data_IF_225075463138
#
_entry.id   IF_225075463138
#
_cell.length_a   1.000
_cell.length_b   1.000
_cell.length_c   1.000
_cell.angle_alpha   90.00
_cell.angle_beta   90.00
_cell.angle_gamma   90.00
#
_symmetry.space_group_name_H-M   'P 1'
#
loop_
_entity.id
_entity.type
_entity.pdbx_description
1 polymer ?
#
# COMPACT_ATOMS: atom_id res chain seq x y z
N UNK A 1 -3.58 32.25 -27.40
CA UNK A 1 -2.47 30.90 -27.87
C UNK A 1 -2.42 30.32 -26.78
N UNK A 2 -3.53 29.06 -26.54
CA UNK A 2 -3.42 27.89 -25.68
C UNK A 2 -2.20 27.07 -26.30
N UNK A 3 -1.49 26.85 -25.22
CA UNK A 3 -0.43 25.34 -25.61
C UNK A 3 -1.40 24.51 -25.43
N UNK A 4 -1.22 23.99 -26.69
CA UNK A 4 -1.92 22.40 -26.34
C UNK A 4 -0.39 21.54 -25.96
N UNK A 5 -0.68 21.25 -24.65
CA UNK A 5 0.44 20.30 -24.34
C UNK A 5 0.13 18.69 -24.87
N UNK A 6 -0.12 18.60 -26.53
CA UNK A 6 0.23 17.24 -26.32
C UNK A 6 1.02 16.09 -25.73
N UNK A 7 1.15 15.68 -24.86
CA UNK A 7 1.35 14.38 -23.98
C UNK A 7 2.09 12.96 -25.54
N UNK A 8 3.21 13.28 -25.82
CA UNK A 8 3.23 11.89 -26.50
C UNK A 8 2.94 10.36 -26.15
N UNK A 9 2.21 10.00 -27.03
CA UNK A 9 1.77 8.57 -26.23
C UNK A 9 1.60 8.11 -24.76
N UNK A 10 0.45 8.09 -24.29
CA UNK A 10 0.06 7.57 -22.78
C UNK A 10 1.11 6.11 -22.28
N UNK A 11 1.50 6.71 -21.36
CA UNK A 11 2.46 5.48 -21.11
C UNK A 11 1.73 4.19 -21.27
N UNK A 12 1.80 3.16 -21.50
CA UNK A 12 1.23 1.99 -21.49
C UNK A 12 1.83 0.89 -20.56
N UNK A 13 0.99 0.84 -19.06
CA UNK A 13 1.17 -0.05 -18.27
C UNK A 13 0.64 -0.93 -18.35
N UNK A 14 1.76 -2.60 -18.42
CA UNK A 14 1.04 -3.63 -18.59
C UNK A 14 1.33 -4.13 -17.21
N UNK A 15 0.39 -4.91 -16.27
CA UNK A 15 0.42 -6.07 -15.97
C UNK A 15 -0.60 -7.35 -15.47
N UNK A 16 -0.25 -8.33 -14.48
CA UNK A 16 -1.14 -9.99 -14.72
C UNK A 16 -1.53 -9.81 -13.29
N UNK A 17 -2.89 -10.60 -13.01
CA UNK A 17 -3.56 -10.41 -12.22
C UNK A 17 -4.04 -11.39 -12.36
N UNK A 18 -4.46 -12.83 -11.20
CA UNK A 18 -5.12 -14.37 -11.36
C UNK A 18 -6.39 -14.02 -11.48
N UNK A 19 -6.52 -14.88 -12.59
CA UNK A 19 -8.34 -15.02 -12.97
C UNK A 19 -8.88 -15.51 -11.81
N UNK A 20 -9.26 -14.79 -10.52
CA UNK A 20 -9.64 -15.02 -9.32
C UNK A 20 -11.21 -15.37 -9.44
N UNK A 21 -12.32 -14.41 -10.29
CA UNK A 21 -13.44 -14.83 -10.34
C UNK A 21 -13.94 -15.77 -10.78
N UNK A 22 -13.08 -16.05 -12.24
CA UNK A 22 -13.30 -17.40 -12.98
C UNK A 22 -12.88 -18.61 -12.08
N UNK A 23 -12.29 -18.84 -11.44
CA UNK A 23 -11.98 -19.42 -10.46
C UNK A 23 -12.78 -20.01 -9.00
N UNK A 24 -13.68 -19.26 -8.91
CA UNK A 24 -14.56 -18.79 -7.76
C UNK A 24 -15.93 -19.24 -7.80
N UNK A 25 -16.30 -19.07 -9.62
CA UNK A 25 -17.59 -18.76 -9.95
C UNK A 25 -18.46 -20.47 -9.45
N UNK A 26 -19.57 -20.67 -9.12
CA UNK A 26 -19.65 -21.63 -8.48
C UNK A 26 -19.60 -22.09 -6.96
N UNK A 27 -18.36 -21.63 -6.52
CA UNK A 27 -17.71 -22.13 -4.98
C UNK A 27 -18.39 -21.99 -4.12
N UNK A 28 -18.73 -22.54 -2.75
CA UNK A 28 -19.06 -22.02 -1.39
C UNK A 28 -18.11 -21.12 -0.82
N UNK A 29 -18.66 -20.22 -0.14
CA UNK A 29 -17.81 -19.26 0.93
C UNK A 29 -16.39 -19.65 0.96
N UNK A 30 -16.58 -21.33 2.00
CA UNK A 30 -15.42 -21.95 2.19
C UNK A 30 -14.85 -22.48 1.63
N UNK A 31 -15.01 -23.07 0.62
CA UNK A 31 -13.80 -22.98 -0.07
C UNK A 31 -13.44 -22.18 -0.77
N UNK A 32 -13.77 -20.62 -1.51
CA UNK A 32 -13.49 -19.79 -1.85
C UNK A 32 -12.19 -19.03 -0.39
N UNK A 33 -12.60 -19.29 0.65
CA UNK A 33 -11.59 -18.59 1.99
C UNK A 33 -10.70 -19.37 2.04
N UNK A 34 -10.33 -20.68 1.67
CA UNK A 34 -9.64 -21.30 1.41
C UNK A 34 -8.51 -21.72 0.20
N UNK A 35 -9.04 -21.59 -0.54
CA UNK A 35 -8.52 -21.02 -2.03
C UNK A 35 -7.46 -19.94 -1.81
N UNK A 36 -8.18 -18.56 -1.58
CA UNK A 36 -7.90 -17.51 -1.62
C UNK A 36 -6.69 -17.09 -0.35
N UNK A 37 -6.85 -17.58 0.46
CA UNK A 37 -5.82 -17.97 1.89
C UNK A 37 -4.48 -18.70 1.36
N UNK A 38 -4.36 -19.15 0.05
CA UNK A 38 -2.91 -20.17 -0.55
C UNK A 38 -2.56 -19.41 -1.76
N UNK A 39 -3.31 -17.83 -2.93
CA UNK A 39 -2.92 -18.65 -3.44
C UNK A 39 -2.32 -16.62 -3.50
N UNK A 40 -2.00 -15.88 -3.00
CA UNK A 40 -1.60 -14.70 -2.95
C UNK A 40 0.15 -15.16 -2.05
N UNK A 41 1.09 -14.61 -2.67
CA UNK A 41 2.13 -14.76 -1.98
C UNK A 41 2.76 -13.28 -1.22
N UNK A 42 2.19 -12.09 -1.72
CA UNK A 42 2.50 -11.17 -1.12
C UNK A 42 0.74 -10.01 -0.58
N UNK A 43 1.00 -10.08 0.86
CA UNK A 43 -0.40 -9.57 1.39
C UNK A 43 -1.46 -10.73 1.50
N UNK A 44 -1.05 -12.19 1.72
CA UNK A 44 -1.79 -13.14 2.05
C UNK A 44 -2.60 -13.19 3.27
N UNK A 45 -2.43 -12.58 4.00
CA UNK A 45 -3.40 -12.63 5.51
C UNK A 45 -4.38 -11.29 5.55
N UNK A 46 -4.14 -10.44 4.61
CA UNK A 46 -4.93 -8.87 4.02
C UNK A 46 -5.60 -9.75 2.96
N UNK A 47 -5.65 -10.60 2.16
CA UNK A 47 -6.92 -11.05 1.01
C UNK A 47 -7.61 -12.34 1.81
N UNK A 48 -7.40 -12.71 3.16
CA UNK A 48 -7.39 -13.97 3.85
C UNK A 48 -8.92 -13.03 4.73
N UNK A 49 -8.13 -12.00 5.57
CA UNK A 49 -9.01 -11.11 5.95
C UNK A 49 -10.08 -10.39 5.44
N UNK A 50 -9.90 -10.29 3.79
CA UNK A 50 -11.09 -9.32 3.04
C UNK A 50 -12.20 -10.14 2.64
N UNK A 51 -11.84 -11.22 2.33
CA UNK A 51 -12.40 -12.51 1.88
C UNK A 51 -12.84 -12.93 3.39
N UNK A 52 -12.66 -13.10 4.50
CA UNK A 52 -13.63 -13.52 5.94
C UNK A 52 -14.95 -12.35 5.89
N UNK A 53 -14.28 -11.18 5.73
CA UNK A 53 -15.09 -9.78 5.87
C UNK A 53 -16.49 -10.09 4.62
N UNK A 54 -15.97 -10.70 3.72
CA UNK A 54 -16.84 -10.43 2.78
C UNK A 54 -17.90 -11.97 2.64
N UNK A 55 -17.45 -12.75 3.57
CA UNK A 55 -17.94 -14.52 3.18
C UNK A 55 -18.33 -14.68 4.53
N UNK A 56 -18.19 -14.18 5.37
CA UNK A 56 -18.28 -14.51 7.01
C UNK A 56 -18.26 -13.82 7.75
N UNK A 57 -19.77 -12.24 7.82
CA UNK A 57 -19.91 -11.53 8.25
C UNK A 57 -20.09 -11.25 9.59
N UNK A 58 -20.39 -12.47 9.86
CA UNK A 58 -20.71 -12.86 11.46
C UNK A 58 -19.37 -13.16 12.40
N UNK A 59 -18.44 -13.30 11.31
CA UNK A 59 -16.84 -13.23 12.41
C UNK A 59 -16.51 -12.43 12.34
N UNK A 60 -15.61 -11.80 13.92
CA UNK A 60 -14.99 -10.52 14.09
C UNK A 60 -13.64 -11.11 12.84
N UNK A 61 -13.46 -10.14 12.39
CA UNK A 61 -11.85 -10.08 11.51
C UNK A 61 -10.70 -10.05 12.32
N UNK A 62 -9.72 -11.33 12.31
CA UNK A 62 -8.75 -11.04 12.64
C UNK A 62 -7.83 -10.15 12.33
N UNK A 63 -7.30 -8.82 12.78
CA UNK A 63 -6.03 -8.03 11.94
C UNK A 63 -4.34 -8.41 12.46
N UNK A 64 -4.50 -9.29 13.45
CA UNK A 64 -3.19 -9.19 13.94
C UNK A 64 -2.11 -9.47 12.77
N UNK A 65 -2.63 -11.18 12.61
CA UNK A 65 -1.84 -11.83 11.24
C UNK A 65 -1.55 -10.89 10.15
N UNK A 66 -2.39 -9.98 8.90
CA UNK A 66 -2.50 -8.72 8.42
C UNK A 66 -1.30 -7.39 8.77
N UNK A 67 -1.83 -7.51 10.26
CA UNK A 67 -0.76 -6.08 10.61
C UNK A 67 0.57 -6.90 10.81
N UNK A 68 1.27 -7.86 11.33
CA UNK A 68 2.66 -8.41 11.16
C UNK A 68 2.67 -8.71 9.88
N UNK A 69 2.26 -9.51 8.92
CA UNK A 69 2.57 -8.88 7.57
C UNK A 69 2.98 -7.94 6.81
N UNK A 70 2.22 -6.85 7.07
CA UNK A 70 2.20 -5.83 6.41
C UNK A 70 3.91 -5.18 6.96
N UNK A 71 4.27 -5.29 8.19
CA UNK A 71 4.85 -4.41 9.23
C UNK A 71 6.71 -5.34 8.24
N UNK A 72 6.50 -6.46 8.27
CA UNK A 72 7.32 -7.62 8.14
C UNK A 72 7.70 -7.11 6.70
N UNK A 73 6.70 -7.28 5.37
CA UNK A 73 6.71 -7.05 4.12
C UNK A 73 7.77 -5.46 4.30
N UNK A 74 7.11 -4.74 4.55
CA UNK A 74 7.28 -3.58 4.92
C UNK A 74 9.11 -2.69 5.21
N UNK A 75 9.55 -4.07 6.07
CA UNK A 75 10.95 -4.07 6.41
C UNK A 75 12.08 -5.01 5.67
N UNK A 76 10.91 -5.96 4.66
CA UNK A 76 11.90 -7.17 3.68
C UNK A 76 11.81 -6.05 2.52
N UNK A 77 11.07 -4.96 2.06
CA UNK A 77 10.87 -4.16 1.54
C UNK A 77 11.96 -2.74 1.40
N UNK A 78 12.17 -2.48 2.72
CA UNK A 78 13.62 -1.75 3.30
C UNK A 78 14.73 -2.46 2.80
N UNK A 79 15.15 -3.77 3.54
CA UNK A 79 16.02 -4.33 3.26
C UNK A 79 16.84 -4.38 2.04
N UNK A 80 15.60 -4.92 1.16
CA UNK A 80 16.54 -5.78 -0.27
C UNK A 80 16.06 -4.87 -1.28
N UNK A 81 14.98 -3.71 -1.30
CA UNK A 81 15.49 -2.45 -2.16
C UNK A 81 15.21 -1.25 -1.94
N UNK A 82 15.40 -0.60 -1.06
CA UNK A 82 15.25 0.87 -0.57
C UNK A 82 16.70 1.35 0.09
N UNK A 83 17.17 0.04 0.61
CA UNK A 83 18.78 0.40 1.15
C UNK A 83 19.80 0.51 0.18
N UNK A 84 19.55 -0.42 -0.67
CA UNK A 84 20.37 -0.15 -2.50
C UNK A 84 20.15 1.04 -3.15
N UNK A 85 18.67 1.16 -3.00
CA UNK A 85 18.48 2.76 -4.35
C UNK A 85 18.45 3.64 -3.58
N UNK A 86 18.85 4.12 -2.04
CA UNK A 86 18.35 5.67 -1.50
C UNK A 86 19.62 5.21 -0.46
N UNK A 87 20.28 4.24 -0.22
CA UNK A 87 21.19 4.59 0.90
C UNK A 87 22.73 3.97 0.27
N UNK A 88 22.76 3.45 -1.06
CA UNK A 88 23.82 2.73 -1.66
C UNK A 88 24.55 1.56 -1.25
N UNK A 89 23.83 0.94 -0.13
CA UNK A 89 23.67 -0.06 0.65
C UNK A 89 23.26 -1.08 0.80
N UNK A 90 24.20 -2.38 1.32
CA UNK A 90 23.18 -3.52 1.11
C UNK A 90 23.02 -4.25 2.36
N UNK A 91 21.89 -4.33 3.03
CA UNK A 91 21.78 -4.86 4.34
C UNK A 91 22.85 -5.81 5.29
N UNK A 92 22.91 -5.65 6.29
CA UNK A 92 24.15 -6.68 7.22
C UNK A 92 23.23 -7.75 7.38
N UNK A 93 24.21 -8.92 7.63
CA UNK A 93 23.45 -10.34 8.50
C UNK A 93 22.54 -9.82 9.47
N UNK A 94 23.29 -8.98 10.54
CA UNK A 94 22.46 -8.83 11.77
C UNK A 94 21.26 -8.49 11.61
N UNK A 95 20.93 -7.11 10.17
CA UNK A 95 19.69 -6.32 9.76
C UNK A 95 18.32 -8.01 9.20
N UNK A 96 19.20 -8.61 8.72
CA UNK A 96 18.69 -9.93 7.93
C UNK A 96 18.01 -11.08 9.15
N UNK A 97 18.77 -10.75 10.19
CA UNK A 97 18.83 -11.76 11.38
C UNK A 97 17.52 -11.45 11.98
N UNK A 98 17.08 -10.04 12.53
CA UNK A 98 16.72 -9.33 13.24
C UNK A 98 15.12 -9.74 12.36
N UNK A 99 15.12 -9.67 10.92
CA UNK A 99 14.06 -9.89 10.27
C UNK A 99 13.78 -10.99 10.26
N UNK A 100 14.35 -12.21 10.33
CA UNK A 100 13.77 -13.84 10.58
C UNK A 100 13.53 -14.19 11.87
N UNK A 101 14.27 -13.47 12.84
CA UNK A 101 13.48 -14.15 13.86
C UNK A 101 12.36 -13.25 14.30
N UNK A 102 11.91 -12.23 13.55
CA UNK A 102 10.17 -11.54 13.79
C UNK A 102 10.76 -10.07 14.97
N UNK A 103 11.99 -9.75 15.09
CA UNK A 103 12.22 -8.68 15.71
C UNK A 103 12.14 -7.47 15.05
N UNK A 104 10.99 -7.38 14.53
CA UNK A 104 10.60 -6.43 13.85
C UNK A 104 10.39 -4.62 14.32
N UNK A 105 10.23 -4.49 15.82
CA UNK A 105 10.91 -3.03 16.90
C UNK A 105 12.00 -2.63 16.29
N UNK A 106 12.80 -3.40 16.80
CA UNK A 106 14.48 -3.30 16.70
C UNK A 106 14.54 -3.27 15.58
N UNK A 107 14.39 -3.79 14.52
CA UNK A 107 15.03 -3.34 12.94
C UNK A 107 14.60 -2.25 12.86
N UNK A 108 12.88 -1.73 12.84
CA UNK A 108 12.49 -0.47 12.44
C UNK A 108 13.08 0.33 13.19
N UNK A 109 13.27 0.06 14.40
CA UNK A 109 14.24 1.25 15.07
C UNK A 109 15.79 1.67 14.41
N UNK A 110 16.23 1.26 14.48
CA UNK A 110 17.31 1.30 14.00
C UNK A 110 17.08 1.57 12.35
N UNK A 111 16.38 1.52 11.28
CA UNK A 111 16.16 1.80 10.09
C UNK A 111 15.64 2.82 10.04
N UNK A 112 14.45 3.05 10.63
CA UNK A 112 13.23 3.83 10.34
C UNK A 112 13.09 5.04 11.54
N UNK A 113 13.27 4.81 12.70
CA UNK A 113 12.63 6.00 13.76
C UNK A 113 14.23 6.00 14.61
N UNK A 114 14.88 5.50 15.33
CA UNK A 114 16.19 5.93 16.08
C UNK A 114 15.35 6.28 17.68
N UNK A 115 14.07 5.26 17.56
CA UNK A 115 13.24 5.63 18.85
C UNK A 115 12.58 5.00 18.62
N UNK A 116 11.88 4.50 20.16
CA UNK A 116 10.46 3.19 20.42
C UNK A 116 9.23 3.87 18.67
N UNK A 117 9.43 3.03 18.27
CA UNK A 117 7.69 3.59 16.98
C UNK A 117 6.26 3.74 17.41
N UNK A 118 6.12 3.23 18.28
CA UNK A 118 4.84 4.07 19.00
C UNK A 118 5.18 5.42 19.77
N UNK A 119 6.23 5.36 20.56
CA UNK A 119 6.94 6.76 20.45
C UNK A 119 6.97 8.00 19.58
N UNK A 120 7.53 7.55 18.32
CA UNK A 120 7.80 8.03 17.32
C UNK A 120 6.61 8.49 16.70
N UNK A 121 5.59 7.64 16.64
CA UNK A 121 4.24 7.36 15.99
C UNK A 121 2.94 8.64 17.21
N UNK A 122 3.44 8.62 17.99
CA UNK A 122 2.84 9.66 19.38
C UNK A 122 3.21 11.08 19.33
N UNK A 123 4.44 11.59 19.16
CA UNK A 123 5.23 12.44 18.52
C UNK A 123 3.93 13.44 17.43
N UNK A 124 3.82 12.89 16.72
CA UNK A 124 2.87 13.26 15.56
C UNK A 124 3.64 14.51 14.76
N UNK A 125 3.22 15.30 13.45
CA UNK A 125 3.36 16.15 13.12
C UNK A 125 4.88 17.28 13.48
N UNK A 126 4.72 17.38 14.43
CA UNK A 126 5.95 18.16 15.40
C UNK A 126 6.31 17.47 15.52
N UNK A 127 6.95 16.23 15.86
CA UNK A 127 8.19 15.32 16.16
C UNK A 127 8.56 14.31 15.06
N UNK A 128 7.80 14.30 13.65
CA UNK A 128 8.19 13.71 12.30
C UNK A 128 8.66 15.22 12.02
N UNK A 129 8.64 15.95 11.90
CA UNK A 129 9.41 17.24 11.23
C UNK A 129 10.57 16.99 11.99
N UNK A 130 11.06 17.05 13.46
CA UNK A 130 12.04 17.16 13.67
C UNK A 130 12.94 16.03 13.46
N UNK A 131 12.29 14.58 13.69
CA UNK A 131 13.22 13.53 13.07
C UNK A 131 14.06 13.55 11.84
N UNK A 132 12.85 14.26 10.74
CA UNK A 132 13.04 14.30 9.15
C UNK A 132 14.56 15.20 9.10
N UNK A 133 14.00 16.19 9.90
CA UNK A 133 15.26 17.35 9.96
C UNK A 133 16.52 17.18 10.63
N UNK A 134 16.60 16.03 11.73
CA UNK A 134 17.79 15.51 12.02
C UNK A 134 18.17 14.16 11.24
N UNK A 135 17.66 14.00 10.29
CA UNK A 135 18.45 13.13 9.23
C UNK A 135 19.46 11.59 9.80
N UNK A 136 18.76 11.38 11.10
CA UNK A 136 20.20 9.93 11.95
C UNK A 136 19.40 8.75 11.29
N UNK A 137 18.49 8.29 11.15
CA UNK A 137 18.25 7.33 10.21
C UNK A 137 18.58 7.03 8.61
N UNK A 138 17.94 6.20 8.44
CA UNK A 138 17.84 5.22 6.82
C UNK A 138 16.79 6.24 5.96
N UNK A 139 15.75 6.34 6.84
CA UNK A 139 14.41 6.74 6.60
C UNK A 139 14.19 8.28 6.09
N UNK A 140 15.10 8.70 7.65
CA UNK A 140 15.06 10.37 7.26
C UNK A 140 16.07 10.63 6.28
N UNK A 141 16.93 9.63 6.00
CA UNK A 141 17.91 10.44 4.97
C UNK A 141 16.99 10.23 3.58
N UNK A 142 15.95 9.21 3.38
CA UNK A 142 15.59 8.51 2.16
C UNK A 142 14.75 9.86 2.11
N UNK A 143 13.63 10.20 2.63
CA UNK A 143 12.68 11.32 2.71
C UNK A 143 13.67 12.86 2.28
N UNK A 144 14.69 12.98 2.73
CA UNK A 144 15.26 14.28 2.38
C UNK A 144 15.65 13.89 0.98
N UNK A 145 16.18 12.66 0.43
CA UNK A 145 16.70 12.16 -0.97
C UNK A 145 15.55 12.31 -1.88
N UNK A 146 13.89 12.39 -1.35
CA UNK A 146 12.76 12.43 -2.27
C UNK A 146 12.31 13.85 -2.37
N UNK A 147 12.54 14.45 -1.23
CA UNK A 147 11.80 15.54 -0.94
C UNK A 147 11.77 16.74 -2.09
N UNK A 148 12.81 16.95 -3.06
CA UNK A 148 12.83 17.22 -4.37
C UNK A 148 12.12 16.67 -5.45
N UNK A 149 11.59 15.49 -5.32
CA UNK A 149 11.19 15.02 -6.49
C UNK A 149 9.58 15.86 -6.64
N UNK A 150 9.24 16.54 -7.43
CA UNK A 150 8.04 16.65 -7.91
C UNK A 150 6.78 16.13 -8.36
N UNK A 151 5.67 15.46 -8.75
CA UNK A 151 5.10 14.68 -8.74
C UNK A 151 3.63 15.22 -8.80
N UNK A 152 2.36 14.86 -9.63
CA UNK A 152 1.01 15.55 -9.32
C UNK A 152 0.42 15.09 -8.09
N UNK A 153 -0.67 15.89 -7.73
CA UNK A 153 -0.96 14.70 -7.11
C UNK A 153 -2.19 14.52 -7.15
N UNK A 154 -2.74 13.14 -7.44
CA UNK A 154 -4.37 12.91 -7.37
C UNK A 154 -5.41 13.11 -6.52
N UNK A 155 -6.68 12.99 -6.30
CA UNK A 155 -7.50 12.91 -5.58
C UNK A 155 -7.23 11.81 -4.32
N UNK A 156 -7.12 11.73 -3.26
CA UNK A 156 -6.98 10.62 -1.82
C UNK A 156 -8.38 9.85 -1.94
N UNK A 157 -8.27 8.59 -2.13
CA UNK A 157 -9.24 8.08 -1.00
C UNK A 157 -9.07 7.41 0.30
N UNK A 158 -8.76 8.28 1.46
CA UNK A 158 -8.63 8.37 2.43
C UNK A 158 -8.92 7.46 3.65
N UNK A 159 -10.36 6.73 2.94
CA UNK A 159 -11.48 6.44 3.69
C UNK A 159 -11.83 4.87 3.17
N UNK A 160 -12.39 3.84 4.04
CA UNK A 160 -12.31 2.72 3.27
C UNK A 160 -13.94 2.65 3.26
N UNK A 161 -14.37 3.41 2.08
CA UNK A 161 -16.07 3.78 1.23
C UNK A 161 -15.96 3.14 0.63
N UNK A 162 -17.37 3.71 -0.50
CA UNK A 162 -17.59 3.67 -1.84
C UNK A 162 -17.11 4.55 -2.98
N UNK A 163 -15.85 5.41 -2.17
CA UNK A 163 -15.02 6.14 -2.90
C UNK A 163 -13.98 5.24 -3.64
N UNK A 164 -13.85 4.08 -2.81
CA UNK A 164 -13.10 2.94 -3.64
C UNK A 164 -13.75 2.21 -5.06
N UNK A 165 -14.48 1.96 -4.71
CA UNK A 165 -15.36 1.81 -5.79
C UNK A 165 -15.53 2.49 -7.36
N UNK A 166 -15.26 3.78 -6.92
CA UNK A 166 -16.13 4.79 -7.91
C UNK A 166 -14.65 4.66 -9.16
N UNK A 167 -15.49 4.51 -10.54
CA UNK A 167 -14.50 4.64 -11.72
C UNK A 167 -13.38 5.99 -11.69
N UNK A 168 -12.20 5.88 -11.49
CA UNK A 168 -11.45 7.25 -11.84
C UNK A 168 -10.00 7.70 -11.24
N UNK A 169 -8.83 8.07 -11.48
CA UNK A 169 -7.72 8.56 -10.85
C UNK A 169 -7.85 8.72 -9.49
N UNK A 170 -7.84 8.06 -8.50
CA UNK A 170 -7.41 8.18 -7.43
C UNK A 170 -6.42 7.82 -6.86
N UNK A 171 -5.43 8.12 -5.78
CA UNK A 171 -4.61 7.32 -4.96
C UNK A 171 -5.38 6.27 -3.90
N UNK A 172 -4.69 5.43 -3.75
CA UNK A 172 -5.36 4.15 -2.54
C UNK A 172 -4.11 4.11 -1.78
N UNK A 173 -2.66 4.45 -1.90
CA UNK A 173 -1.75 4.22 -1.75
C UNK A 173 -1.47 4.48 0.11
N UNK A 174 -0.71 3.71 0.32
CA UNK A 174 -0.43 4.20 2.38
C UNK A 174 -0.66 5.96 2.59
N UNK A 175 -0.19 6.60 1.51
CA UNK A 175 -0.59 8.30 1.04
C UNK A 175 -1.59 8.55 1.48
N UNK A 176 -2.37 8.48 0.75
CA UNK A 176 -4.05 8.43 0.58
C UNK A 176 -4.86 7.70 2.36
N UNK A 177 -4.32 7.04 2.59
CA UNK A 177 -4.54 6.47 3.65
C UNK A 177 -4.41 7.41 5.07
N UNK A 178 -3.31 7.94 5.12
CA UNK A 178 -2.73 8.82 6.34
C UNK A 178 -2.68 10.61 5.57
N UNK A 179 -3.38 10.76 4.43
CA UNK A 179 -3.03 12.34 4.02
C UNK A 179 -4.22 12.98 5.14
N UNK A 180 -5.31 12.50 6.27
CA UNK A 180 -5.65 13.69 6.72
C UNK A 180 -4.50 13.88 8.08
N UNK A 181 -3.92 13.03 8.33
CA UNK A 181 -2.33 13.37 9.63
C UNK A 181 -1.20 13.89 8.91
N UNK A 182 -1.07 14.04 7.49
CA UNK A 182 0.03 14.36 6.69
C UNK A 182 -0.05 15.69 5.82
N UNK A 183 -1.51 16.19 5.72
CA UNK A 183 -2.17 17.36 5.00
C UNK A 183 -1.60 18.43 5.35
N UNK A 184 -0.88 18.89 6.58
CA UNK A 184 -0.67 20.10 7.29
C UNK A 184 0.99 19.91 7.71
N UNK A 185 1.59 19.06 7.66
CA UNK A 185 2.88 18.39 7.54
C UNK A 185 3.65 19.47 6.43
N UNK A 186 5.02 20.01 6.80
CA UNK A 186 6.01 20.64 6.05
C UNK A 186 6.24 19.76 4.18
N UNK A 187 6.05 18.81 4.32
CA UNK A 187 6.21 17.74 3.57
C UNK A 187 5.05 17.86 2.33
N UNK A 188 4.14 18.97 2.86
CA UNK A 188 2.58 19.05 1.90
C UNK A 188 3.10 19.42 0.44
N UNK A 189 2.50 19.10 -0.21
CA UNK A 189 2.47 18.92 -2.48
C UNK A 189 4.20 18.26 -2.56
N UNK A 190 4.79 17.33 -1.27
CA UNK A 190 5.81 16.67 -1.82
C UNK A 190 5.41 15.40 -1.86
N UNK A 191 4.17 14.89 -2.76
CA UNK A 191 3.54 13.85 -2.78
C UNK A 191 5.03 12.30 -2.99
N UNK A 192 5.89 12.56 -3.34
CA UNK A 192 7.17 11.28 -3.39
C UNK A 192 7.15 11.13 -2.11
N UNK A 193 7.93 12.20 -1.20
CA UNK A 193 8.68 12.45 0.07
C UNK A 193 7.28 11.68 1.18
N UNK A 194 6.39 12.34 0.88
CA UNK A 194 5.12 11.68 1.53
C UNK A 194 5.09 10.71 1.55
N UNK A 195 4.61 9.84 0.71
CA UNK A 195 4.66 8.32 -0.08
C UNK A 195 5.32 7.21 0.74
N UNK A 196 6.81 8.14 1.50
CA UNK A 196 7.52 7.35 2.18
C UNK A 196 7.31 7.82 3.71
N UNK A 197 7.09 8.99 4.21
CA UNK A 197 6.33 9.33 5.50
C UNK A 197 5.47 8.54 5.79
N UNK A 198 4.06 8.66 4.94
CA UNK A 198 2.92 7.27 4.94
C UNK A 198 3.12 6.07 5.26
N UNK A 199 3.99 5.42 5.05
CA UNK A 199 4.64 4.41 4.88
C UNK A 199 5.87 3.82 6.64
N UNK A 200 6.27 4.86 6.91
CA UNK A 200 6.97 5.18 8.23
C UNK A 200 5.55 5.02 9.11
N UNK A 201 4.58 5.82 9.51
CA UNK A 201 3.23 5.82 9.87
C UNK A 201 2.74 4.91 10.28
N UNK A 202 2.30 3.74 8.63
CA UNK A 202 1.83 2.39 8.89
C UNK A 202 2.57 1.02 9.48
N UNK A 203 4.02 1.85 9.26
CA UNK A 203 5.19 0.74 9.73
C UNK A 203 4.72 0.64 11.28
N UNK A 204 4.94 2.09 11.79
CA UNK A 204 4.97 2.03 13.37
C UNK A 204 3.34 1.94 13.73
N UNK A 205 2.43 2.23 12.93
CA UNK A 205 1.23 1.81 13.56
C UNK A 205 1.29 0.42 13.48
N UNK A 206 1.85 -0.62 12.39
CA UNK A 206 1.37 -2.26 12.45
C UNK A 206 2.17 -2.31 13.44
N UNK A 207 3.63 -2.40 14.13
CA UNK A 207 4.04 -2.28 15.46
C UNK A 207 3.90 -2.45 15.78
N UNK A 208 2.33 -2.36 16.50
CA UNK A 208 1.65 -2.41 17.83
C UNK A 208 1.30 -3.26 18.21
N UNK A 209 0.93 -3.82 19.72
CA UNK A 209 0.52 -5.04 19.91
C UNK A 209 -0.99 -5.16 19.62
N UNK A 210 -1.98 -3.76 19.64
CA UNK A 210 -3.37 -4.02 19.17
C UNK A 210 -3.14 -3.51 17.85
N UNK A 211 -4.48 -4.59 16.88
CA UNK A 211 -5.22 -4.44 15.43
C UNK A 211 -5.05 -2.75 15.62
N UNK A 212 -4.79 -2.47 14.39
CA UNK A 212 -4.21 -0.85 14.03
C UNK A 212 -5.02 -0.80 12.28
N UNK A 213 -5.23 -1.29 11.58
CA UNK A 213 -5.45 -1.72 10.50
C UNK A 213 -7.00 -1.54 10.39
N UNK A 214 -7.24 -0.63 9.25
CA UNK A 214 -8.04 -0.27 9.12
C UNK A 214 -8.86 -1.28 7.89
N UNK A 215 -10.11 -1.21 8.05
CA UNK A 215 -10.92 -2.14 7.63
C UNK A 215 -12.50 -1.66 7.42
N UNK A 216 -13.61 -2.16 6.16
CA UNK A 216 -14.76 -1.92 6.64
C UNK A 216 -15.59 -2.77 5.35
N UNK A 217 -16.54 -3.27 5.70
CA UNK A 217 -17.95 -4.05 4.93
C UNK A 217 -18.78 -3.31 4.76
N UNK A 218 -19.44 -3.48 3.60
CA UNK A 218 -20.62 -2.54 3.24
C UNK A 218 -21.46 -3.42 1.91
N UNK A 219 -22.70 -3.35 1.65
CA UNK A 219 -23.50 -3.95 0.50
C UNK A 219 -23.93 -2.58 -0.19
N UNK A 220 -23.79 -2.64 -1.47
CA UNK A 220 -24.16 -1.52 -2.70
C UNK A 220 -25.87 -1.89 -2.86
N UNK A 221 -26.01 -2.93 -2.42
CA UNK A 221 -27.46 -3.62 -3.19
C UNK A 221 -27.18 -4.68 -3.92
N UNK A 222 -26.30 -4.72 -4.77
CA UNK A 222 -26.08 -5.67 -6.19
C UNK A 222 -24.42 -6.93 -5.14
N UNK A 223 -23.83 -5.73 -4.71
CA UNK A 223 -22.04 -6.59 -4.45
C UNK A 223 -22.05 -6.35 -2.67
N UNK A 224 -21.85 -7.40 -2.14
CA UNK A 224 -21.07 -7.55 -1.25
C UNK A 224 -19.61 -7.08 -0.78
N UNK A 225 -19.10 -5.68 -0.19
CA UNK A 225 -17.96 -5.29 -0.67
C UNK A 225 -17.36 -5.56 1.00
N UNK A 226 -15.74 -6.05 1.19
CA UNK A 226 -14.91 -6.11 1.76
C UNK A 226 -13.76 -4.95 1.72
N UNK A 227 -13.09 -4.28 2.32
CA UNK A 227 -12.47 -3.13 2.21
C UNK A 227 -11.34 -3.53 3.46
N UNK A 228 -9.38 -3.95 3.47
CA UNK A 228 -8.69 -4.15 3.84
C UNK A 228 -7.40 -2.80 3.75
N UNK A 229 -6.99 -2.43 4.81
CA UNK A 229 -5.88 -1.56 4.52
C UNK A 229 -4.59 -2.93 4.51
N UNK A 230 -3.90 -2.69 3.56
CA UNK A 230 -2.46 -3.60 3.21
C UNK A 230 -1.47 -2.47 2.96
N UNK A 231 0.30 -2.97 2.99
CA UNK A 231 1.25 -2.29 2.88
C UNK A 231 1.16 -1.70 1.77
N UNK A 232 0.78 -1.74 0.61
CA UNK A 232 0.62 -1.10 -0.78
C UNK A 232 -0.96 -0.20 -0.91
N UNK A 233 -1.35 -0.09 0.32
CA UNK A 233 -2.63 1.11 0.59
C UNK A 233 -4.15 -0.04 0.53
N UNK A 234 -5.32 0.68 0.22
CA UNK A 234 -6.40 -0.15 0.11
C UNK A 234 -6.82 -1.55 -1.07
N UNK A 235 -6.85 -2.35 -0.49
CA UNK A 235 -7.44 -4.00 -1.36
C UNK A 235 -8.63 -3.97 -0.66
N UNK A 236 -9.65 -4.14 -2.29
CA UNK A 236 -10.85 -4.32 -1.83
C UNK A 236 -11.22 -5.83 -2.61
N UNK A 237 -12.19 -6.65 -2.24
CA UNK A 237 -12.88 -7.52 -1.79
C UNK A 237 -14.49 -7.29 -2.77
N UNK A 238 -15.12 -8.05 -3.32
CA UNK A 238 -16.21 -7.77 -3.80
C UNK A 238 -16.74 -9.23 -4.35
N UNK A 239 -17.89 -9.78 -3.69
CA UNK A 239 -18.95 -10.61 -3.97
C UNK A 239 -20.17 -10.65 -4.42
N UNK A 240 -20.84 -10.90 -5.68
CA UNK A 240 -22.42 -11.42 -5.88
C UNK A 240 -22.47 -12.78 -5.33
N UNK A 241 -23.45 -12.95 -4.97
CA UNK A 241 -23.87 -14.74 -4.30
C UNK A 241 -25.15 -15.21 -5.10
N UNK A 242 -25.87 -16.07 -4.79
CA UNK A 242 -26.84 -16.97 -5.34
C UNK A 242 -27.68 -16.77 -4.12
N UNK A 243 -29.13 -16.96 -4.16
CA UNK A 243 -29.83 -17.35 -3.29
C UNK A 243 -29.58 -18.48 -2.59
N UNK A 244 -28.81 -19.63 -2.69
CA UNK A 244 -28.14 -20.48 -2.06
C UNK A 244 -26.91 -20.39 -0.99
N UNK A 245 -26.19 -18.84 -1.65
CA UNK A 245 -25.18 -18.77 -1.08
C UNK A 245 -23.92 -18.82 -2.16
N UNK A 246 -23.56 -19.72 -2.58
CA UNK A 246 -22.77 -20.05 -3.93
C UNK A 246 -22.00 -18.53 -4.50
N UNK A 247 -20.51 -18.63 -4.88
CA UNK A 247 -20.32 -17.14 -5.23
C UNK A 247 -20.59 -17.17 -6.94
N UNK A 248 -21.20 -15.77 -7.36
CA UNK A 248 -22.17 -16.32 -8.79
C UNK A 248 -20.94 -15.18 -9.18
N UNK A 249 -20.21 -13.90 -8.68
CA UNK A 249 -18.57 -13.43 -9.54
C UNK A 249 -18.36 -12.86 -8.09
N UNK A 250 -16.76 -12.79 -8.28
CA UNK A 250 -16.15 -12.12 -7.48
C UNK A 250 -14.72 -11.60 -8.13
N UNK A 251 -14.66 -10.75 -7.32
CA UNK A 251 -13.67 -9.48 -7.81
C UNK A 251 -13.19 -8.88 -6.81
N UNK A 252 -11.27 -8.83 -7.37
CA UNK A 252 -10.91 -7.98 -6.23
C UNK A 252 -10.17 -6.82 -7.01
N UNK A 253 -9.97 -5.73 -6.60
CA UNK A 253 -9.52 -4.45 -6.99
C UNK A 253 -7.87 -4.19 -5.85
N UNK A 254 -7.61 -4.63 -6.49
CA UNK A 254 -5.55 -4.56 -5.58
C UNK A 254 -5.34 -3.09 -5.82
N UNK A 255 -4.86 -2.82 -4.72
CA UNK A 255 -3.95 -1.22 -5.09
C UNK A 255 -2.93 -1.06 -6.53
N UNK A 256 -2.59 -2.63 -6.82
CA UNK A 256 -1.93 -2.26 -8.31
C UNK A 256 -2.77 -2.07 -8.98
N UNK A 257 -3.83 -2.42 -9.40
CA UNK A 257 -5.18 -2.23 -9.82
C UNK A 257 -5.24 -0.86 -10.40
N UNK A 258 -5.35 0.02 -9.14
CA UNK A 258 -5.78 1.04 -8.70
C UNK A 258 -4.32 1.93 -9.63
N UNK A 259 -3.16 1.49 -9.37
CA UNK A 259 -1.73 2.52 -9.55
C UNK A 259 -1.44 2.52 -10.86
N UNK A 260 -2.19 1.26 -11.25
CA UNK A 260 -1.63 1.30 -13.24
C UNK A 260 -2.84 1.63 -13.77
N UNK A 261 -4.18 1.76 -13.33
CA UNK A 261 -5.34 1.99 -14.23
C UNK A 261 -4.62 3.27 -14.76
N UNK A 262 -5.39 2.99 -16.53
CA UNK A 262 -5.28 4.82 -17.62
C UNK A 262 -5.03 5.56 -16.34
N UNK A 263 -4.18 6.95 -16.69
CA UNK A 263 -4.52 8.06 -15.66
C UNK A 263 -4.19 7.67 -14.05
N UNK A 264 -3.67 6.78 -13.91
CA UNK A 264 -3.38 6.06 -12.46
C UNK A 264 -1.82 6.88 -11.75
N UNK A 265 -2.42 6.45 -10.70
CA UNK A 265 -0.61 7.04 -9.84
C UNK A 265 1.22 6.80 -10.86
N UNK A 266 1.05 5.55 -11.17
CA UNK A 266 2.27 5.19 -12.06
C UNK A 266 1.78 6.34 -13.61
N UNK A 267 1.01 5.94 -14.19
CA UNK A 267 0.78 6.76 -15.34
C UNK A 267 1.15 8.21 -15.64
N UNK A 268 0.93 8.91 -14.39
CA UNK A 268 0.43 10.37 -13.94
C UNK A 268 2.23 10.94 -13.21
N UNK A 269 2.76 10.24 -12.43
CA UNK A 269 4.21 10.41 -11.85
C UNK A 269 5.19 9.94 -12.77
N UNK A 270 5.18 8.89 -13.34
CA UNK A 270 6.53 8.72 -14.71
C UNK A 270 6.23 9.67 -16.03
N UNK A 271 4.81 9.93 -15.87
CA UNK A 271 5.01 11.15 -17.17
C UNK A 271 5.50 12.26 -17.47
N UNK A 272 6.13 13.02 -15.74
CA UNK A 272 6.49 14.18 -15.95
C UNK A 272 8.00 13.68 -15.12
N UNK A 273 8.53 12.40 -14.99
CA UNK A 273 9.94 12.74 -14.34
C UNK A 273 10.88 11.73 -16.03
N UNK A 274 11.77 12.13 -15.56
CA UNK A 274 13.11 11.41 -16.46
C UNK A 274 13.15 9.75 -16.45
N UNK A 275 13.15 9.69 -17.34
CA UNK A 275 13.65 8.03 -17.33
C UNK A 275 14.27 7.13 -16.46
N UNK A 276 15.29 8.23 -16.35
CA UNK A 276 16.42 7.74 -15.36
C UNK A 276 15.68 7.86 -13.48
N UNK A 277 14.57 8.44 -13.29
CA UNK A 277 13.75 8.36 -12.09
C UNK A 277 13.16 7.75 -11.78
N UNK A 278 12.44 6.85 -13.04
CA UNK A 278 11.23 6.14 -12.93
C UNK A 278 11.86 4.71 -11.79
N UNK A 279 12.49 4.01 -12.13
CA UNK A 279 13.21 2.85 -11.54
C UNK A 279 12.92 3.38 -9.76
N UNK A 280 13.23 4.45 -9.35
CA UNK A 280 13.18 5.17 -8.00
C UNK A 280 11.81 5.34 -7.90
N UNK A 281 11.06 5.78 -8.40
CA UNK A 281 9.55 6.53 -8.26
C UNK A 281 8.91 5.19 -7.94
N UNK A 282 9.14 4.19 -8.85
CA UNK A 282 8.33 2.67 -8.92
C UNK A 282 8.68 2.31 -7.55
N UNK A 283 10.12 2.15 -6.42
CA UNK A 283 10.10 1.81 -5.85
C UNK A 283 9.37 2.46 -3.78
N UNK A 284 8.98 3.79 -4.55
CA UNK A 284 8.28 4.71 -3.69
C UNK A 284 6.57 4.21 -4.08
N UNK A 285 6.09 3.78 -5.13
CA UNK A 285 4.77 3.58 -5.12
C UNK A 285 4.68 2.13 -4.76
N UNK A 286 5.56 1.22 -5.06
CA UNK A 286 5.68 0.19 -4.45
C UNK A 286 4.57 -1.13 -5.40
N UNK A 287 4.72 -1.10 -6.15
CA UNK A 287 3.45 -2.14 -6.81
C UNK A 287 3.26 -3.51 -5.93
N UNK A 288 2.08 -4.14 -6.09
CA UNK A 288 2.24 -5.29 -5.77
C UNK A 288 2.71 -6.44 -6.80
N UNK A 289 2.47 -6.28 -8.10
CA UNK A 289 3.19 -7.21 -9.22
C UNK A 289 3.83 -6.39 -9.60
N UNK A 290 4.73 -7.06 -10.63
CA UNK A 290 5.95 -6.61 -11.33
C UNK A 290 4.57 -5.80 -12.61
N UNK A 291 4.98 -4.94 -13.04
CA UNK A 291 4.94 -3.36 -14.16
C UNK A 291 5.51 -3.64 -15.01
N UNK A 292 4.83 -3.40 -15.92
CA UNK A 292 6.15 -2.97 -17.54
C UNK A 292 5.24 -2.11 -17.82
N UNK A 293 6.47 -0.79 -18.34
CA UNK A 293 6.10 0.06 -19.13
C UNK A 293 6.35 0.14 -20.26
N UNK A 294 5.88 0.22 -21.14
CA UNK A 294 5.76 0.24 -22.85
C UNK A 294 5.31 1.52 -23.22
N UNK A 295 6.37 1.82 -23.82
CA UNK A 295 6.10 3.52 -24.63
C UNK A 295 5.59 3.31 -26.05
#
# INVERSE_FOLDING_TARGET
MQRLTLYPHPLRIVWQEPPIGRLLQGATPLHAKTLISRLFTLCAQAHSAAASLLLFPEEAPDMQAAQQELARETLRRALTDWLPQFSHRQATAEEWTLLRHGDLSLLADKLFFDDDPQAWLAAGVPGWEAWFLRARTDAARWLTALQTTITPMLPMASFPDQTLLTPGPVDVSPLAIEYPRLSTCCLSGKTTALRLLARCITLARSLSALPTLRWNRFDDGEWKIAVVETARGWLVHQARLTTSGHILDYRIISPTTRHAQPEGVIARELAVLPVSQWSRQLQVIDPCVAVNIVE
#
